data_IF_733868394927
#
_entry.id   IF_733868394927
#
_cell.length_a   1.000
_cell.length_b   1.000
_cell.length_c   1.000
_cell.angle_alpha   90.00
_cell.angle_beta   90.00
_cell.angle_gamma   90.00
#
_symmetry.space_group_name_H-M   'P 1'
#
loop_
_entity.id
_entity.type
_entity.pdbx_description
1 polymer ?
#
# COMPACT_ATOMS: atom_id res chain seq x y z
N UNK A 1 -8.77 12.02 14.47
CA UNK A 1 -7.83 11.81 13.66
C UNK A 1 -8.57 12.22 12.29
N UNK A 2 -8.42 12.59 11.31
CA UNK A 2 -8.88 13.12 9.89
C UNK A 2 -8.37 12.95 8.94
N UNK A 3 -8.80 11.33 8.32
CA UNK A 3 -8.17 10.97 7.29
C UNK A 3 -8.46 11.52 5.85
N UNK A 4 -9.60 11.04 4.75
CA UNK A 4 -9.43 11.77 3.57
C UNK A 4 -10.86 12.91 3.80
N UNK A 5 -11.76 12.60 5.12
CA UNK A 5 -12.36 13.38 5.03
C UNK A 5 -12.53 15.19 5.18
N UNK A 6 -12.63 15.48 3.72
CA UNK A 6 -12.76 17.05 3.04
C UNK A 6 -13.74 17.57 3.48
N UNK A 7 -14.80 17.04 4.27
CA UNK A 7 -15.68 17.42 4.66
C UNK A 7 -15.81 18.09 6.01
N UNK A 8 -14.85 17.87 6.80
CA UNK A 8 -14.82 18.94 7.89
C UNK A 8 -13.48 19.73 8.10
N UNK A 9 -14.83 20.92 7.96
CA UNK A 9 -14.22 22.44 7.87
C UNK A 9 -12.89 22.82 9.01
N UNK A 10 -11.55 23.58 8.73
CA UNK A 10 -10.86 23.98 9.28
C UNK A 10 -11.29 24.98 11.07
N UNK A 11 -12.33 25.73 10.90
CA UNK A 11 -13.09 26.42 11.43
C UNK A 11 -14.21 25.29 12.65
N UNK A 12 -14.63 24.47 12.34
CA UNK A 12 -14.64 23.35 13.04
C UNK A 12 -13.63 22.55 13.54
N UNK A 13 -12.53 22.78 13.23
CA UNK A 13 -11.66 21.82 14.14
C UNK A 13 -11.11 22.88 14.99
N UNK A 14 -10.65 24.38 14.72
CA UNK A 14 -10.53 25.08 15.81
C UNK A 14 -11.62 25.27 17.00
N UNK A 15 -12.80 25.59 16.50
CA UNK A 15 -14.15 25.45 17.93
C UNK A 15 -14.01 24.20 18.57
N UNK A 16 -13.89 22.77 18.15
CA UNK A 16 -13.32 21.84 18.54
C UNK A 16 -12.20 21.89 20.11
N UNK A 17 -10.76 22.16 19.30
CA UNK A 17 -9.95 23.04 19.90
C UNK A 17 -9.84 23.71 21.10
N UNK A 18 -11.09 24.72 21.37
CA UNK A 18 -11.48 25.93 21.89
C UNK A 18 -12.29 24.86 23.30
N UNK A 19 -13.03 23.92 22.78
CA UNK A 19 -14.31 23.70 23.46
C UNK A 19 -12.67 22.80 24.46
N UNK A 20 -12.16 21.60 23.63
CA UNK A 20 -11.35 20.53 24.81
C UNK A 20 -9.80 21.00 24.67
N UNK A 21 -9.22 21.79 25.54
CA UNK A 21 -8.33 22.61 25.45
C UNK A 21 -7.26 20.92 25.50
N UNK A 22 -6.35 20.96 25.02
CA UNK A 22 -5.08 19.82 24.71
C UNK A 22 -5.50 18.85 23.91
N UNK A 23 -6.37 18.84 23.45
CA UNK A 23 -7.03 18.00 22.05
C UNK A 23 -5.54 18.04 21.13
N UNK A 24 -5.25 17.00 21.06
CA UNK A 24 -4.93 16.76 19.76
C UNK A 24 -5.00 15.93 18.16
N UNK A 25 -4.93 16.83 17.10
CA UNK A 25 -5.50 16.77 16.24
C UNK A 25 -4.40 16.15 14.97
N UNK A 26 -4.65 15.20 14.24
CA UNK A 26 -3.60 14.39 13.09
C UNK A 26 -4.82 14.55 12.30
N UNK A 27 -3.60 14.80 10.82
CA UNK A 27 -4.21 14.06 9.27
C UNK A 27 -3.57 12.99 8.87
N UNK A 28 -3.97 12.16 7.91
CA UNK A 28 -3.41 11.09 7.22
C UNK A 28 -3.84 11.25 5.68
N UNK A 29 -3.14 11.01 4.53
CA UNK A 29 -3.49 10.50 3.36
C UNK A 29 -2.88 8.85 3.10
N UNK A 30 -3.65 8.27 2.31
CA UNK A 30 -3.12 6.87 2.24
C UNK A 30 -3.57 6.76 0.51
N UNK A 31 -3.57 8.02 0.05
CA UNK A 31 -3.68 7.81 -1.42
C UNK A 31 -1.72 8.46 -1.95
N UNK A 32 -1.63 8.36 -2.93
CA UNK A 32 -0.45 8.77 -3.45
C UNK A 32 -0.19 10.14 -3.24
N UNK A 33 0.75 10.59 -2.48
CA UNK A 33 1.04 12.17 -2.32
C UNK A 33 2.34 12.17 -3.49
N UNK A 34 2.05 12.85 -4.66
CA UNK A 34 3.42 13.33 -5.11
C UNK A 34 3.48 14.74 -5.81
N UNK A 35 4.26 15.52 -6.13
CA UNK A 35 3.70 17.16 -6.25
C UNK A 35 2.94 16.98 -7.89
N UNK A 36 2.76 15.83 -8.75
CA UNK A 36 1.61 15.77 -9.68
C UNK A 36 0.44 15.67 -8.94
N UNK A 37 0.52 15.04 -8.30
CA UNK A 37 -1.01 14.77 -7.56
C UNK A 37 -1.68 15.82 -6.46
N UNK A 38 -1.83 17.10 -7.04
CA UNK A 38 -2.04 18.43 -6.62
C UNK A 38 -3.53 18.46 -5.50
N UNK A 39 -4.57 17.46 -5.80
CA UNK A 39 -5.48 17.03 -5.53
C UNK A 39 -5.25 16.99 -3.89
N UNK A 40 -4.48 15.87 -3.82
CA UNK A 40 -3.69 15.33 -1.93
C UNK A 40 -3.28 16.52 -1.49
N UNK A 41 -1.90 16.76 -2.16
CA UNK A 41 -1.20 18.03 -1.99
C UNK A 41 -1.84 19.21 -0.83
N UNK A 42 -2.47 19.78 -1.82
CA UNK A 42 -3.58 21.09 -1.78
C UNK A 42 -4.55 20.67 -0.42
N UNK A 43 -5.39 19.67 -0.42
CA UNK A 43 -6.00 19.06 1.12
C UNK A 43 -5.09 19.12 1.97
N UNK A 44 -4.30 18.44 2.34
CA UNK A 44 -3.22 18.25 3.04
C UNK A 44 -2.44 19.71 3.72
N UNK A 45 -2.18 20.56 2.81
CA UNK A 45 -1.83 21.99 3.13
C UNK A 45 -2.33 23.07 3.80
N UNK A 46 -4.09 22.81 3.36
CA UNK A 46 -4.84 23.59 4.06
C UNK A 46 -5.25 23.15 5.26
N UNK A 47 -4.74 22.37 5.87
CA UNK A 47 -4.71 21.45 7.22
C UNK A 47 -3.93 22.02 8.22
N UNK A 48 -2.48 22.66 7.42
CA UNK A 48 -1.05 22.20 8.12
C UNK A 48 -1.63 23.29 9.66
N UNK A 49 -2.06 24.17 9.18
CA UNK A 49 -2.25 25.38 10.86
C UNK A 49 -3.33 24.50 11.36
N UNK A 50 -4.17 23.83 11.57
CA UNK A 50 -5.14 23.38 12.34
C UNK A 50 -4.54 21.65 12.68
N UNK A 51 -3.42 20.86 12.65
CA UNK A 51 -3.18 19.59 13.10
C UNK A 51 -1.68 20.03 13.45
N UNK A 52 -1.74 18.97 14.60
CA UNK A 52 -0.15 18.93 15.14
C UNK A 52 0.54 17.80 14.62
N UNK A 53 0.04 17.10 13.48
CA UNK A 53 1.09 15.84 12.57
C UNK A 53 0.30 15.73 11.47
N UNK A 54 0.71 15.39 10.89
CA UNK A 54 0.85 15.40 9.55
C UNK A 54 1.74 13.50 9.41
N UNK A 55 0.45 13.41 8.58
CA UNK A 55 1.35 11.78 8.02
C UNK A 55 0.52 11.32 6.47
N UNK A 56 1.48 10.72 6.05
CA UNK A 56 1.71 10.69 4.40
C UNK A 56 2.38 8.89 3.97
N UNK A 57 1.22 8.36 2.64
CA UNK A 57 1.45 6.59 2.62
C UNK A 57 2.75 6.77 1.88
N UNK A 58 3.77 7.90 1.78
CA UNK A 58 5.21 7.41 1.40
C UNK A 58 6.25 7.93 2.44
N UNK A 59 7.57 6.83 2.19
CA UNK A 59 8.88 7.33 2.72
C UNK A 59 9.61 8.36 2.23
N UNK A 60 9.44 8.69 1.15
CA UNK A 60 10.51 9.78 0.45
C UNK A 60 10.19 11.18 1.34
N UNK A 61 11.73 11.72 1.69
CA UNK A 61 11.93 12.47 2.14
C UNK A 61 11.56 13.85 1.89
N UNK A 62 11.71 13.84 0.21
CA UNK A 62 11.16 15.02 -0.16
C UNK A 62 9.84 15.26 0.04
N UNK A 63 8.89 14.33 -0.28
CA UNK A 63 7.40 14.76 -0.11
C UNK A 63 6.80 14.42 1.24
N UNK A 64 7.58 13.88 2.13
CA UNK A 64 7.56 14.50 3.22
C UNK A 64 8.13 15.74 4.00
N UNK A 65 9.23 16.56 3.45
CA UNK A 65 9.17 18.55 3.42
C UNK A 65 8.59 18.91 3.20
N UNK A 66 7.78 18.48 1.86
CA UNK A 66 6.75 19.45 1.49
C UNK A 66 5.73 19.56 2.33
N UNK A 67 5.59 19.06 3.47
CA UNK A 67 4.22 19.20 4.42
C UNK A 67 5.02 19.97 5.61
N UNK A 68 6.47 20.00 6.10
CA UNK A 68 6.96 20.16 6.97
C UNK A 68 6.58 22.00 7.22
N UNK A 69 6.04 22.18 8.88
CA UNK A 69 5.66 23.37 8.97
C UNK A 69 5.62 23.78 11.09
N UNK A 70 6.63 24.69 11.17
CA UNK A 70 6.46 25.28 12.38
C UNK A 70 6.49 23.82 13.60
N UNK A 71 7.35 23.62 13.34
CA UNK A 71 8.40 22.02 14.25
C UNK A 71 6.88 20.85 14.40
N UNK A 72 6.18 21.51 13.51
CA UNK A 72 4.72 19.84 13.84
C UNK A 72 5.63 18.41 12.92
N UNK A 73 5.53 17.62 13.28
CA UNK A 73 5.87 16.29 12.80
C UNK A 73 5.02 15.92 11.63
N UNK A 74 5.95 15.26 10.75
CA UNK A 74 5.50 14.70 9.31
C UNK A 74 6.26 13.44 9.37
N UNK A 75 5.59 12.50 9.02
CA UNK A 75 5.91 11.09 9.10
C UNK A 75 4.85 10.43 7.90
N UNK A 76 5.99 9.15 7.57
CA UNK A 76 5.37 7.92 6.84
C UNK A 76 4.37 7.19 7.75
N UNK A 77 3.31 6.84 7.41
CA UNK A 77 1.89 6.26 7.16
C UNK A 77 2.21 4.87 6.37
N UNK A 78 2.62 3.67 6.80
CA UNK A 78 2.35 2.93 6.07
C UNK A 78 1.08 2.21 6.04
N UNK A 79 -0.01 1.66 5.06
CA UNK A 79 -0.61 1.01 5.24
C UNK A 79 -0.89 -0.46 5.86
N UNK A 80 -1.48 -0.47 7.12
CA UNK A 80 -1.05 -1.75 8.16
C UNK A 80 -1.86 -2.50 7.56
N UNK A 81 -2.00 -4.30 7.97
CA UNK A 81 -2.61 -5.46 7.96
C UNK A 81 -3.51 -5.63 9.17
N UNK A 82 -4.77 -6.16 8.78
CA UNK A 82 -5.69 -6.26 10.39
C UNK A 82 -5.76 -7.57 9.92
N UNK A 83 -5.80 -8.08 11.32
CA UNK A 83 -5.82 -9.94 11.06
C UNK A 83 -7.44 -10.24 11.35
N UNK A 84 -8.03 -9.09 11.62
CA UNK A 84 -9.62 -9.03 11.72
C UNK A 84 -10.21 -9.53 10.51
N UNK A 85 -9.79 -8.37 9.04
CA UNK A 85 -10.20 -8.14 8.07
C UNK A 85 -9.64 -9.09 7.33
N UNK A 86 -8.01 -9.33 7.12
CA UNK A 86 -7.11 -9.99 6.01
C UNK A 86 -7.53 -11.31 6.59
N UNK A 87 -8.20 -12.19 6.77
CA UNK A 87 -8.94 -13.73 7.21
C UNK A 87 -7.92 -14.12 6.15
N UNK A 88 -7.14 -14.48 4.74
CA UNK A 88 -6.98 -15.31 3.85
C UNK A 88 -5.55 -16.33 4.42
N UNK A 89 -5.35 -17.31 3.70
CA UNK A 89 -4.12 -17.92 3.96
C UNK A 89 -3.60 -18.51 2.70
N UNK A 90 -3.79 -17.84 2.08
CA UNK A 90 -3.69 -18.22 0.09
C UNK A 90 -2.07 -18.68 -0.01
N UNK A 91 -1.24 -18.39 1.36
CA UNK A 91 0.26 -19.53 1.13
C UNK A 91 0.17 -20.85 1.66
N UNK A 92 -1.69 -21.28 1.94
CA UNK A 92 -1.51 -22.69 2.87
C UNK A 92 -2.37 -23.57 1.69
N UNK A 93 -2.76 -23.00 0.76
CA UNK A 93 -3.45 -23.13 -0.59
C UNK A 93 -2.32 -23.60 -1.08
N UNK A 94 -2.30 -24.82 -2.13
CA UNK A 94 -1.85 -25.27 -3.22
C UNK A 94 -2.27 -25.00 -4.33
N UNK A 95 -3.98 -25.28 -4.58
CA UNK A 95 -4.52 -25.00 -5.51
C UNK A 95 -5.56 -24.18 -5.26
N UNK A 96 -5.92 -22.65 -6.01
CA UNK A 96 -6.94 -21.62 -6.09
C UNK A 96 -7.61 -21.64 -7.26
N UNK A 97 -8.76 -21.07 -7.30
CA UNK A 97 -9.52 -20.91 -8.71
C UNK A 97 -8.69 -19.80 -9.65
N UNK A 98 -7.98 -18.82 -9.08
CA UNK A 98 -6.69 -17.92 -9.69
C UNK A 98 -5.75 -17.84 -9.30
N UNK A 99 -4.73 -17.19 -10.57
CA UNK A 99 -3.52 -17.45 -10.37
C UNK A 99 -3.21 -16.36 -9.86
N UNK A 100 -3.19 -15.32 -10.68
CA UNK A 100 -3.12 -13.55 -9.68
C UNK A 100 -4.77 -12.32 -9.71
N UNK A 101 -4.31 -11.88 -8.95
CA UNK A 101 -5.48 -11.06 -8.49
C UNK A 101 -5.03 -9.46 -8.97
N UNK A 102 -6.04 -9.00 -9.78
CA UNK A 102 -5.42 -7.19 -9.48
C UNK A 102 -6.62 -7.04 -9.68
N UNK A 103 -6.96 -5.85 -8.91
CA UNK A 103 -7.91 -4.99 -8.71
C UNK A 103 -7.40 -3.35 -8.91
N UNK A 104 -7.76 -3.05 -10.12
CA UNK A 104 -7.36 -1.90 -9.76
C UNK A 104 -8.25 -0.89 -11.36
N UNK A 105 -8.34 0.07 -11.31
CA UNK A 105 -8.89 1.44 -12.54
C UNK A 105 -8.44 0.87 -13.54
N UNK A 106 -8.85 0.97 -14.70
CA UNK A 106 -8.35 1.30 -16.14
C UNK A 106 -7.33 2.32 -16.35
N UNK A 107 -6.57 2.37 -17.08
CA UNK A 107 -6.08 3.47 -17.54
C UNK A 107 -3.97 3.51 -17.16
N UNK A 108 -3.37 4.16 -17.48
CA UNK A 108 -2.11 4.11 -17.74
C UNK A 108 -1.48 3.57 -15.94
N UNK A 109 -0.33 3.16 -16.10
CA UNK A 109 0.28 3.04 -14.69
C UNK A 109 1.96 3.03 -15.20
N UNK A 110 2.47 3.69 -13.71
CA UNK A 110 4.16 3.13 -14.14
C UNK A 110 4.38 1.87 -13.82
N UNK A 111 5.08 1.20 -15.18
CA UNK A 111 5.81 0.12 -14.87
C UNK A 111 7.02 -0.64 -15.30
N UNK A 112 8.40 -1.16 -14.36
CA UNK A 112 9.11 -1.04 -14.75
C UNK A 112 9.87 0.32 -15.15
N UNK A 113 9.61 1.42 -14.68
CA UNK A 113 10.12 2.57 -15.25
C UNK A 113 9.68 3.66 -16.59
N UNK A 114 7.91 2.92 -17.06
CA UNK A 114 7.71 3.28 -18.03
C UNK A 114 6.09 3.59 -17.61
N UNK A 115 5.78 4.47 -18.39
CA UNK A 115 4.27 4.54 -18.32
C UNK A 115 3.00 3.58 -19.25
N UNK A 116 2.76 2.39 -18.97
CA UNK A 116 2.15 1.43 -19.46
C UNK A 116 0.80 1.50 -19.50
N UNK A 117 -0.39 0.96 -20.19
CA UNK A 117 -1.71 0.79 -20.13
C UNK A 117 -1.77 -0.44 -19.34
N UNK A 118 -2.44 -0.81 -18.31
CA UNK A 118 -2.94 -1.56 -17.28
C UNK A 118 -3.06 -2.95 -18.19
N UNK A 119 -4.29 -2.80 -19.77
CA UNK A 119 -4.74 -3.75 -20.51
C UNK A 119 -3.28 -4.39 -21.41
N UNK A 120 -2.67 -3.82 -22.04
CA UNK A 120 -1.06 -3.81 -22.29
C UNK A 120 -0.51 -5.10 -21.32
N UNK A 121 -0.33 -4.67 -20.19
CA UNK A 121 0.26 -5.68 -19.13
C UNK A 121 -0.23 -7.05 -19.47
N UNK A 122 -1.37 -6.97 -19.09
CA UNK A 122 -2.64 -7.81 -19.09
C UNK A 122 -2.52 -9.14 -20.52
N UNK A 123 -2.23 -8.32 -21.67
CA UNK A 123 -2.55 -9.19 -22.99
C UNK A 123 -1.05 -9.51 -23.12
N UNK A 124 0.33 -8.87 -22.64
CA UNK A 124 1.42 -9.56 -23.07
C UNK A 124 1.73 -10.91 -21.47
N UNK A 125 1.27 -10.37 -20.49
CA UNK A 125 0.91 -11.68 -19.48
C UNK A 125 0.37 -12.58 -20.14
N UNK A 126 -0.75 -12.64 -20.49
CA UNK A 126 -1.54 -13.46 -21.34
C UNK A 126 -0.78 -14.63 -22.65
N UNK A 127 0.00 -13.77 -23.30
CA UNK A 127 0.57 -14.05 -24.51
C UNK A 127 2.32 -14.78 -24.19
N UNK A 128 2.74 -14.84 -22.97
CA UNK A 128 3.63 -14.87 -22.14
C UNK A 128 3.79 -15.96 -21.74
N UNK A 129 2.37 -16.30 -20.77
CA UNK A 129 2.21 -17.10 -19.74
C UNK A 129 1.06 -18.02 -20.16
N UNK A 130 0.94 -19.04 -20.61
CA UNK A 130 -0.01 -20.59 -20.82
C UNK A 130 -1.01 -20.25 -20.24
N UNK A 131 -2.13 -20.31 -20.48
CA UNK A 131 -2.99 -20.65 -19.10
C UNK A 131 -2.97 -20.22 -18.09
N UNK A 132 -2.46 -19.04 -17.71
CA UNK A 132 -3.01 -17.62 -16.36
C UNK A 132 -4.39 -17.27 -16.36
N UNK A 133 -4.68 -17.29 -14.88
CA UNK A 133 -6.11 -17.62 -14.95
C UNK A 133 -5.80 -15.96 -13.88
N UNK A 134 -6.63 -14.70 -14.28
CA UNK A 134 -6.87 -13.51 -13.87
C UNK A 134 -8.09 -13.71 -13.31
N UNK A 135 -7.95 -12.84 -11.94
CA UNK A 135 -9.57 -12.53 -11.11
C UNK A 135 -9.07 -11.36 -11.36
N UNK A 136 -9.76 -10.55 -11.83
CA UNK A 136 -9.66 -8.95 -12.09
C UNK A 136 -11.04 -8.17 -11.45
N UNK A 137 -10.69 -7.00 -11.16
CA UNK A 137 -11.49 -5.90 -10.74
C UNK A 137 -11.37 -4.68 -10.80
N UNK A 138 -12.33 -3.94 -11.78
CA UNK A 138 -12.73 -2.80 -12.76
C UNK A 138 -11.67 -3.09 -14.07
N UNK A 139 -11.54 -3.70 -14.21
CA UNK A 139 -10.77 -3.85 -15.75
C UNK A 139 -11.51 -5.19 -16.57
N UNK A 140 -11.53 -5.10 -17.88
CA UNK A 140 -12.06 -5.39 -18.72
C UNK A 140 -13.53 -5.82 -18.89
N UNK A 141 -14.30 -4.04 -18.80
CA UNK A 141 -15.56 -4.19 -18.52
C UNK A 141 -16.20 -5.04 -17.30
N UNK A 142 -15.32 -5.80 -16.38
CA UNK A 142 -15.73 -5.94 -15.12
C UNK A 142 -15.98 -4.96 -14.23
N UNK A 143 -17.22 -4.87 -13.15
CA UNK A 143 -17.03 -3.91 -12.05
C UNK A 143 -15.98 -3.91 -11.10
N UNK A 144 -15.45 -2.65 -10.36
CA UNK A 144 -14.81 -2.51 -9.01
C UNK A 144 -15.81 -3.76 -8.53
N UNK A 145 -14.55 -4.06 -7.29
CA UNK A 145 -15.18 -5.27 -6.38
C UNK A 145 -15.52 -4.20 -5.97
N UNK A 146 -16.45 -4.21 -4.24
CA UNK A 146 -16.33 -3.58 -3.05
C UNK A 146 -16.88 -4.27 -1.87
N UNK A 147 -16.52 -4.04 -0.46
CA UNK A 147 -16.74 -4.43 0.44
C UNK A 147 -16.56 -6.09 0.80
N UNK A 148 -16.92 -7.15 1.18
CA UNK A 148 -16.91 -7.90 1.35
C UNK A 148 -16.79 -8.85 0.02
N UNK A 149 -17.08 -8.29 -1.31
CA UNK A 149 -16.34 -9.07 -2.52
C UNK A 149 -15.34 -8.84 -3.12
N UNK A 150 -14.94 -7.72 -2.69
CA UNK A 150 -13.37 -6.79 -2.73
C UNK A 150 -12.11 -7.96 -1.95
N UNK A 151 -12.70 -7.87 -0.34
CA UNK A 151 -11.97 -8.69 0.60
C UNK A 151 -11.97 -10.34 0.23
N UNK A 152 -12.93 -11.01 -0.52
CA UNK A 152 -13.48 -11.94 -0.65
C UNK A 152 -12.42 -12.58 -1.62
N UNK A 153 -11.73 -11.36 -3.09
CA UNK A 153 -11.28 -11.49 -3.66
C UNK A 153 -9.67 -12.39 -3.69
N UNK A 154 -8.96 -11.57 -2.36
CA UNK A 154 -7.73 -11.88 -1.77
C UNK A 154 -7.69 -13.31 -1.10
N UNK A 155 -8.51 -13.96 -1.35
CA UNK A 155 -8.73 -15.45 -0.74
C UNK A 155 -8.43 -16.55 -2.18
N UNK A 156 -8.83 -15.93 -3.41
CA UNK A 156 -9.18 -16.65 -4.48
C UNK A 156 -8.06 -16.65 -5.13
N UNK A 157 -6.57 -16.52 -5.21
CA UNK A 157 -5.69 -16.08 -6.24
C UNK A 157 -4.61 -16.33 -5.26
N UNK A 158 -3.14 -16.70 -5.98
CA UNK A 158 -1.83 -17.26 -5.44
C UNK A 158 -0.91 -15.83 -5.11
N UNK A 159 -1.25 -15.04 -6.10
CA UNK A 159 -0.38 -13.83 -6.49
C UNK A 159 -0.90 -12.98 -6.59
N UNK A 160 -0.28 -11.68 -5.93
CA UNK A 160 -1.21 -10.36 -5.75
C UNK A 160 -0.32 -9.45 -6.70
N UNK A 161 -1.06 -8.91 -7.68
CA UNK A 161 -0.59 -7.80 -8.19
C UNK A 161 -0.33 -6.54 -7.78
N UNK A 162 0.71 -6.25 -7.08
CA UNK A 162 0.77 -4.34 -6.78
C UNK A 162 0.77 -3.39 -7.78
N UNK A 163 0.31 -3.44 -8.82
CA UNK A 163 0.17 -2.56 -9.55
C UNK A 163 -0.33 -1.44 -9.21
N UNK A 164 0.65 -0.04 -8.26
CA UNK A 164 -0.25 1.00 -8.33
C UNK A 164 -0.10 2.44 -9.46
N UNK A 165 -0.20 3.57 -9.30
CA UNK A 165 -0.27 4.53 -10.62
C UNK A 165 1.25 5.12 -10.22
N UNK A 166 1.84 5.27 -9.25
CA UNK A 166 3.25 5.55 -8.97
C UNK A 166 4.08 3.83 -7.98
N UNK A 167 4.70 3.49 -8.90
CA UNK A 167 5.58 2.58 -8.50
C UNK A 167 7.28 2.88 -8.54
N UNK A 168 7.55 4.13 -8.28
CA UNK A 168 9.21 4.80 -8.26
C UNK A 168 8.91 5.39 -7.10
N UNK A 169 7.95 5.72 -5.98
CA UNK A 169 7.73 6.83 -4.70
C UNK A 169 7.93 5.54 -3.90
N UNK A 170 9.16 5.80 -3.41
CA UNK A 170 9.76 5.15 -1.66
C UNK A 170 8.75 4.50 -0.77
N UNK A 171 8.85 3.54 -0.68
CA UNK A 171 7.71 3.00 -0.06
C UNK A 171 6.14 3.34 0.00
N UNK A 172 5.68 3.92 -1.24
CA UNK A 172 4.65 4.08 -1.57
C UNK A 172 3.90 2.81 -1.93
N UNK A 173 2.55 2.38 -1.66
CA UNK A 173 2.02 1.20 -1.75
C UNK A 173 0.76 1.97 -1.98
N UNK A 174 -0.66 1.44 -2.73
CA UNK A 174 -2.15 1.39 -2.19
C UNK A 174 -2.19 0.68 -0.55
N UNK A 175 -3.63 0.59 -0.57
CA UNK A 175 -3.92 -0.39 0.53
C UNK A 175 -3.85 -1.10 -0.09
N UNK A 176 -4.32 -2.11 -1.37
CA UNK A 176 -4.27 -3.08 -1.74
C UNK A 176 -2.86 -3.67 -1.39
N UNK A 177 -1.62 -3.31 -0.94
CA UNK A 177 -0.45 -4.31 -0.72
C UNK A 177 -0.65 -4.79 0.70
N UNK A 178 -1.34 -4.04 1.55
CA UNK A 178 -1.87 -5.04 2.79
C UNK A 178 -2.58 -5.75 2.59
N UNK A 179 -3.63 -5.89 1.70
CA UNK A 179 -4.67 -6.83 1.44
C UNK A 179 -4.02 -7.90 0.93
N UNK A 180 -3.13 -7.89 -0.31
CA UNK A 180 -2.47 -8.66 -1.07
C UNK A 180 -1.77 -9.51 -0.25
N UNK A 181 -0.61 -8.98 0.61
CA UNK A 181 0.28 -9.68 1.95
C UNK A 181 -0.60 -10.01 2.66
N UNK A 182 -1.45 -9.55 3.72
CA UNK A 182 -2.43 -9.68 4.86
C UNK A 182 -3.39 -11.26 4.81
N UNK A 183 -3.89 -11.30 3.54
CA UNK A 183 -4.33 -12.65 3.06
C UNK A 183 -3.50 -13.48 2.44
N UNK A 184 -2.21 -13.76 2.58
CA UNK A 184 -1.25 -14.66 2.11
C UNK A 184 -1.21 -14.88 1.01
N UNK A 185 -1.42 -13.95 -0.07
CA UNK A 185 -0.98 -13.72 -1.34
C UNK A 185 0.49 -13.73 -1.50
N UNK A 186 1.27 -14.19 -2.46
CA UNK A 186 2.57 -13.89 -3.20
C UNK A 186 2.37 -12.40 -3.27
N UNK A 187 2.71 -11.39 -3.05
CA UNK A 187 2.95 -10.25 -3.88
C UNK A 187 3.95 -9.87 -4.85
N UNK A 188 3.30 -8.97 -6.08
CA UNK A 188 4.43 -8.55 -7.05
C UNK A 188 4.08 -7.59 -7.07
N UNK A 189 5.89 -7.42 -6.73
CA UNK A 189 6.34 -5.34 -6.14
C UNK A 189 7.30 -5.26 -7.72
N UNK A 190 7.06 -3.96 -7.76
CA UNK A 190 8.08 -3.43 -8.18
C UNK A 190 9.18 -3.19 -7.53
N UNK A 191 10.08 -3.19 -7.49
CA UNK A 191 11.45 -2.64 -6.42
C UNK A 191 11.91 -1.76 -6.49
N UNK A 192 11.51 -0.83 -7.72
CA UNK A 192 11.55 0.73 -7.56
C UNK A 192 10.86 1.32 -6.09
N UNK A 193 9.74 0.45 -5.86
CA UNK A 193 8.85 1.42 -4.53
C UNK A 193 9.71 1.47 -3.52
N UNK A 194 11.06 0.40 -3.08
CA UNK A 194 11.80 0.17 -2.05
C UNK A 194 11.22 -0.71 -1.12
N UNK A 195 10.23 -1.70 -0.84
CA UNK A 195 9.83 -2.13 -0.16
C UNK A 195 10.83 -3.56 0.29
N UNK A 196 11.65 -3.69 -0.64
CA UNK A 196 12.63 -4.68 -0.28
C UNK A 196 13.86 -4.58 0.82
N UNK A 197 13.89 -3.42 0.91
CA UNK A 197 14.20 -2.68 2.51
C UNK A 197 13.60 -2.95 3.72
N UNK A 198 12.47 -3.80 3.48
CA UNK A 198 11.68 -3.99 4.83
C UNK A 198 10.86 -5.50 4.67
N UNK A 199 10.44 -5.81 3.09
CA UNK A 199 9.99 -7.21 3.14
C UNK A 199 11.59 -8.06 2.73
N UNK A 200 11.49 -9.12 3.35
CA UNK A 200 12.37 -10.00 2.81
C UNK A 200 12.68 -10.45 1.18
N UNK A 201 13.48 -10.63 0.73
CA UNK A 201 13.96 -10.57 -0.98
C UNK A 201 13.00 -11.56 -1.44
N UNK A 202 13.16 -13.36 -1.00
CA UNK A 202 12.55 -14.57 -0.88
C UNK A 202 10.85 -14.15 -0.39
N UNK A 203 10.67 -12.64 0.23
CA UNK A 203 8.94 -12.94 1.00
C UNK A 203 8.56 -12.41 -0.29
N UNK A 204 8.95 -11.38 -1.14
CA UNK A 204 7.49 -10.87 -2.27
C UNK A 204 8.30 -11.52 -3.54
N UNK A 205 7.54 -11.14 -4.72
CA UNK A 205 8.40 -11.39 -6.09
C UNK A 205 8.69 -9.64 -7.33
N UNK A 206 9.33 -9.65 -6.23
CA UNK A 206 10.09 -8.03 -6.46
C UNK A 206 10.84 -8.51 -8.06
N UNK A 207 10.06 -7.58 -8.85
CA UNK A 207 10.87 -7.44 -10.35
C UNK A 207 11.32 -5.71 -10.56
N UNK A 208 12.39 -5.79 -11.10
CA UNK A 208 12.99 -4.59 -11.09
C UNK A 208 12.82 -4.18 -13.45
N UNK A 209 12.44 -5.32 -13.96
CA UNK A 209 12.16 -5.10 -15.35
C UNK A 209 11.33 -6.08 -15.62
N UNK A 210 10.55 -5.94 -16.86
CA UNK A 210 9.09 -6.63 -17.36
C UNK A 210 9.54 -8.01 -17.93
N UNK A 211 10.90 -8.42 -18.15
CA UNK A 211 11.27 -9.56 -18.15
C UNK A 211 11.44 -10.13 -17.06
N UNK A 212 12.15 -9.58 -15.90
CA UNK A 212 11.81 -10.15 -14.47
C UNK A 212 10.65 -10.63 -14.18
N UNK A 213 9.41 -9.07 -14.37
CA UNK A 213 8.24 -9.65 -14.28
C UNK A 213 7.92 -10.99 -14.34
N UNK A 214 7.79 -11.08 -15.78
CA UNK A 214 6.60 -11.91 -16.69
C UNK A 214 7.57 -14.03 -16.48
N UNK A 215 8.81 -13.66 -15.93
CA UNK A 215 9.68 -14.76 -15.69
C UNK A 215 9.09 -14.82 -14.05
N UNK A 216 9.25 -13.95 -13.29
CA UNK A 216 8.66 -14.39 -11.54
C UNK A 216 6.82 -14.74 -11.97
N UNK A 217 6.35 -14.06 -12.66
CA UNK A 217 4.99 -14.80 -12.67
C UNK A 217 5.14 -15.94 -12.80
N UNK A 218 5.55 -16.11 -13.96
CA UNK A 218 5.32 -17.68 -15.17
C UNK A 218 5.89 -18.95 -13.82
N UNK A 219 7.47 -18.30 -12.95
CA UNK A 219 7.80 -19.25 -11.85
C UNK A 219 6.65 -19.79 -10.99
N UNK A 220 6.00 -18.73 -10.41
CA UNK A 220 5.62 -18.93 -9.36
C UNK A 220 3.94 -19.46 -9.59
N UNK A 221 3.59 -18.71 -11.22
CA UNK A 221 2.41 -19.84 -11.30
C UNK A 221 2.81 -21.06 -11.21
N UNK A 222 3.58 -22.09 -11.84
CA UNK A 222 4.06 -23.01 -12.37
C UNK A 222 4.72 -23.72 -11.03
N UNK A 223 4.91 -23.28 -9.62
CA UNK A 223 5.78 -23.50 -8.75
C UNK A 223 4.97 -23.01 -7.35
N UNK A 224 3.64 -23.75 -7.27
CA UNK A 224 3.02 -23.68 -6.07
C UNK A 224 3.50 -23.77 -5.13
N UNK A 225 5.28 -24.73 -4.35
CA UNK A 225 5.76 -24.46 -3.29
C UNK A 225 6.30 -24.00 -3.00
N UNK A 226 6.87 -23.44 -4.26
CA UNK A 226 7.97 -21.86 -3.87
C UNK A 226 7.24 -20.84 -3.73
N UNK A 227 5.59 -20.62 -4.73
CA UNK A 227 5.01 -19.51 -4.23
C UNK A 227 4.59 -19.40 -2.34
N UNK A 228 4.02 -20.26 -1.97
CA UNK A 228 3.48 -20.65 -0.87
C UNK A 228 4.80 -20.41 0.01
N UNK A 229 5.68 -20.60 0.29
CA UNK A 229 6.58 -20.56 0.84
C UNK A 229 7.18 -19.12 0.74
N UNK A 230 7.44 -18.51 -0.10
CA UNK A 230 7.74 -17.26 -0.27
C UNK A 230 6.12 -16.05 -0.04
N UNK A 231 5.21 -16.26 -0.33
CA UNK A 231 4.10 -15.90 0.36
C UNK A 231 3.97 -15.74 2.00
N UNK A 232 4.11 -16.94 2.55
CA UNK A 232 4.09 -17.26 3.92
C UNK A 232 5.46 -16.26 4.28
N UNK A 233 6.33 -16.06 4.21
CA UNK A 233 7.47 -15.66 4.50
C UNK A 233 7.11 -13.96 4.69
N UNK A 234 6.65 -13.31 3.32
CA UNK A 234 6.51 -12.15 3.28
C UNK A 234 5.23 -11.50 4.36
N UNK A 235 4.28 -12.42 4.34
CA UNK A 235 3.06 -12.42 5.44
C UNK A 235 3.58 -12.37 6.65
N UNK A 236 4.56 -13.27 7.17
CA UNK A 236 5.49 -13.55 8.74
C UNK A 236 6.10 -11.71 8.63
N UNK A 237 6.46 -11.56 7.58
CA UNK A 237 7.54 -10.12 7.86
C UNK A 237 6.53 -8.49 7.87
N UNK A 238 5.46 -8.94 6.58
CA UNK A 238 4.87 -7.71 6.87
C UNK A 238 3.51 -7.32 8.38
N UNK A 239 3.35 -8.82 8.76
CA UNK A 239 2.55 -8.34 10.35
C UNK A 239 3.22 -8.14 10.95
N UNK A 240 4.47 -8.51 11.21
CA UNK A 240 5.87 -8.21 12.27
C UNK A 240 6.30 -6.78 11.88
N UNK A 241 6.03 -6.10 10.77
CA UNK A 241 6.47 -4.45 10.09
C UNK A 241 4.90 -3.57 10.42
N UNK A 242 4.29 -4.31 9.99
CA UNK A 242 2.72 -3.21 9.46
C UNK A 242 1.58 -3.69 10.45
N UNK A 243 1.10 -4.57 11.62
CA UNK A 243 0.12 -4.96 11.49
C UNK A 243 -0.13 -3.76 12.53
N UNK A 244 -1.40 -3.56 12.36
CA UNK A 244 -2.44 -2.61 12.84
C UNK A 244 -1.81 -1.64 14.60
N UNK A 245 -1.91 -2.64 15.06
CA UNK A 245 -1.32 -2.40 16.61
C UNK A 245 -0.17 -1.90 16.74
N UNK A 246 1.28 -2.23 15.49
CA UNK A 246 2.72 -1.87 15.92
C UNK A 246 2.10 -0.18 14.72
N UNK A 247 1.39 -0.38 14.29
CA UNK A 247 0.97 1.15 13.47
C UNK A 247 0.24 2.07 13.95
N UNK A 248 -0.76 1.74 14.59
CA UNK A 248 -1.31 2.42 15.62
C UNK A 248 -0.71 3.08 17.08
N UNK A 249 -0.10 2.20 17.27
CA UNK A 249 1.01 2.67 18.65
C UNK A 249 2.34 3.79 17.79
N UNK A 250 2.66 3.47 16.92
CA UNK A 250 3.27 4.80 16.32
C UNK A 250 3.03 6.04 16.16
N UNK A 251 1.18 5.43 15.63
CA UNK A 251 0.66 6.70 15.28
C UNK A 251 0.46 7.34 17.00
N UNK A 252 -0.03 6.68 17.65
CA UNK A 252 -0.14 7.77 18.90
C UNK A 252 1.08 8.15 19.84
N UNK A 253 2.17 7.37 19.55
CA UNK A 253 3.54 7.75 19.99
C UNK A 253 4.05 9.19 19.81
N UNK A 254 3.81 9.74 18.35
CA UNK A 254 4.18 10.64 17.40
C UNK A 254 2.93 11.69 17.97
N UNK A 255 1.95 11.23 17.88
CA UNK A 255 0.83 12.60 18.51
C UNK A 255 0.56 12.63 19.85
N UNK A 256 1.17 11.85 21.02
CA UNK A 256 1.65 12.35 21.93
C UNK A 256 3.00 12.97 22.37
N UNK A 257 3.62 12.92 21.52
CA UNK A 257 5.17 13.63 21.74
C UNK A 257 6.23 12.68 22.39
N UNK A 258 5.72 11.26 22.49
CA UNK A 258 6.19 10.49 23.31
C UNK A 258 7.28 9.21 22.71
N UNK A 259 7.10 9.69 20.85
CA UNK A 259 8.26 9.15 19.89
C UNK A 259 9.38 9.70 20.15
N UNK A 260 10.97 9.26 20.61
CA UNK A 260 11.81 9.42 20.60
C UNK A 260 12.60 9.19 19.55
N UNK A 261 13.08 8.25 19.07
CA UNK A 261 14.05 6.79 18.31
C UNK A 261 13.12 6.33 17.28
N UNK A 262 13.16 6.04 15.78
CA UNK A 262 12.98 5.03 15.07
C UNK A 262 13.45 3.32 15.67
N UNK A 263 12.74 2.85 16.20
CA UNK A 263 13.19 1.31 16.37
C UNK A 263 12.92 0.31 15.02
N UNK A 264 12.24 1.17 14.07
CA UNK A 264 12.28 0.21 12.70
C UNK A 264 12.22 1.04 11.68
N UNK A 265 13.09 0.69 10.46
CA UNK A 265 13.25 0.80 9.12
C UNK A 265 12.32 2.15 8.77
N UNK A 266 10.84 1.67 9.07
CA UNK A 266 9.93 2.40 8.25
C UNK A 266 9.67 3.68 9.01
N UNK A 267 10.19 3.56 9.65
CA UNK A 267 9.39 4.75 11.25
C UNK A 267 10.14 6.15 10.49
N UNK A 268 9.83 6.74 9.92
CA UNK A 268 10.65 7.70 8.76
C UNK A 268 10.01 9.31 9.68
N UNK A 269 10.55 10.00 10.17
CA UNK A 269 9.87 11.69 10.40
C UNK A 269 10.84 12.27 10.60
N UNK A 270 10.25 13.51 10.30
CA UNK A 270 10.88 15.10 10.07
C UNK A 270 10.77 16.10 10.91
#
# INVERSE_FOLDING_TARGET
MLGHANTVENETILKIRKTLPGIKVMQWNCDAVTPESKRNVNALNERLEVVDLTMISTGDKKMLNMFKKDGKPVAYLPNMADAAIETGTAFAERILPFDVLLCTNTGRRQFCGKDKETEEILSESENRIAGIRWLLGGLRGRPPLHGADYLDAFKKAGIGFNLSRYNDVYLYSSDRLAHIIGNGELALIDRATGFADIIPEDGAAFYGSEEEFYDKLAFYKNNADARMKAARKGYEAFYREFDNKTVTAYMAALLSGTFKTPERPWQIVI
#
